data_IF_998749512573
#
_entry.id   IF_998749512573
#
_cell.length_a   1.000
_cell.length_b   1.000
_cell.length_c   1.000
_cell.angle_alpha   90.00
_cell.angle_beta   90.00
_cell.angle_gamma   90.00
#
_symmetry.space_group_name_H-M   'P 1'
#
loop_
_entity.id
_entity.type
_entity.pdbx_description
1 polymer ?
#
# COMPACT_ATOMS: atom_id res chain seq x y z
N UNK A 1 3.73 -18.69 -9.43
CA UNK A 1 3.63 -17.50 -9.49
C UNK A 1 2.92 -16.46 -9.72
N UNK A 2 2.70 -15.91 -8.77
CA UNK A 2 1.07 -14.68 -9.15
C UNK A 2 1.76 -13.12 -9.06
N UNK A 3 1.21 -12.36 -10.24
CA UNK A 3 1.61 -11.05 -10.74
C UNK A 3 0.71 -10.45 -9.95
N UNK A 4 0.93 -9.08 -9.68
CA UNK A 4 0.15 -8.27 -8.94
C UNK A 4 0.78 -6.84 -9.21
N UNK A 5 -0.05 -5.77 -9.69
CA UNK A 5 0.37 -4.34 -9.63
C UNK A 5 0.10 -4.08 -8.10
N UNK A 6 0.90 -3.29 -7.54
CA UNK A 6 0.75 -2.48 -6.12
C UNK A 6 0.49 -0.86 -6.80
N UNK A 7 -0.07 -0.19 -5.81
CA UNK A 7 0.03 1.35 -6.16
C UNK A 7 0.61 1.42 -4.53
N UNK A 8 1.60 2.42 -4.51
CA UNK A 8 2.54 2.79 -3.30
C UNK A 8 2.46 4.11 -3.30
N UNK A 9 1.67 5.17 -2.30
CA UNK A 9 1.60 6.67 -2.50
C UNK A 9 2.86 7.03 -1.04
N UNK A 10 3.80 7.81 -1.74
CA UNK A 10 4.51 8.23 -0.59
C UNK A 10 3.95 10.22 -0.63
N UNK A 11 3.07 9.92 0.84
CA UNK A 11 3.04 10.96 1.35
C UNK A 11 3.58 11.90 2.51
N UNK A 12 4.10 12.90 1.62
CA UNK A 12 4.51 14.40 2.34
C UNK A 12 3.64 15.57 3.24
N UNK A 13 3.63 15.83 4.40
CA UNK A 13 3.46 17.05 5.27
C UNK A 13 4.08 17.59 5.47
N UNK A 14 4.52 18.86 5.51
CA UNK A 14 5.68 20.07 5.92
C UNK A 14 7.06 19.42 6.25
N UNK A 15 7.36 19.02 4.52
CA UNK A 15 8.53 18.27 4.81
C UNK A 15 8.96 16.49 5.46
N UNK A 16 7.74 16.79 5.95
CA UNK A 16 8.25 14.96 6.45
C UNK A 16 7.08 13.98 5.42
N UNK A 17 7.94 13.08 5.97
CA UNK A 17 6.95 11.52 5.32
C UNK A 17 6.47 10.02 6.13
N UNK A 18 5.03 9.73 5.51
CA UNK A 18 4.64 9.06 6.30
C UNK A 18 5.60 7.61 6.31
N UNK A 19 5.67 6.81 7.22
CA UNK A 19 6.41 5.91 7.43
C UNK A 19 4.97 4.73 8.00
N UNK A 20 4.79 3.93 7.70
CA UNK A 20 4.27 2.72 8.68
C UNK A 20 4.83 1.12 8.93
N UNK A 21 5.10 1.35 9.99
CA UNK A 21 5.56 0.02 10.90
C UNK A 21 4.75 -1.32 10.57
N UNK A 22 5.54 -2.28 10.05
CA UNK A 22 4.79 -3.81 9.40
C UNK A 22 4.80 -4.38 10.68
N UNK A 23 3.42 -5.20 10.61
CA UNK A 23 3.65 -6.30 11.89
C UNK A 23 4.65 -7.32 11.93
N UNK A 24 4.73 -7.91 12.64
CA UNK A 24 6.06 -9.07 12.66
C UNK A 24 5.53 -10.06 11.84
N UNK A 25 4.22 -10.37 12.01
CA UNK A 25 3.55 -11.71 11.71
C UNK A 25 3.16 -11.70 9.99
N UNK A 26 3.03 -10.59 9.61
CA UNK A 26 2.50 -10.55 8.02
C UNK A 26 3.01 -9.82 7.13
N UNK A 27 2.88 -9.67 5.96
CA UNK A 27 2.94 -8.64 4.57
C UNK A 27 4.11 -9.25 4.14
N UNK A 28 5.19 -8.62 3.21
CA UNK A 28 6.38 -8.57 2.52
C UNK A 28 7.39 -8.42 3.33
N UNK A 29 8.00 -7.88 4.77
CA UNK A 29 8.46 -7.08 5.09
C UNK A 29 8.30 -6.80 6.58
N UNK A 30 8.22 -7.94 6.98
CA UNK A 30 7.77 -8.23 8.46
C UNK A 30 8.41 -7.39 9.66
N UNK A 31 8.12 -6.71 10.51
CA UNK A 31 8.37 -5.67 11.40
C UNK A 31 9.35 -4.48 10.93
N UNK A 32 9.68 -4.22 10.03
CA UNK A 32 10.24 -3.45 8.81
C UNK A 32 9.36 -1.28 8.80
N UNK A 33 9.92 -0.68 8.72
CA UNK A 33 9.41 0.83 8.25
C UNK A 33 9.29 0.83 7.18
N UNK A 34 7.88 0.92 6.30
CA UNK A 34 7.33 0.99 4.66
C UNK A 34 6.79 1.67 4.44
N UNK A 35 6.73 2.31 3.12
CA UNK A 35 5.79 2.85 2.53
C UNK A 35 4.41 2.35 2.41
N UNK A 36 3.31 2.34 3.07
CA UNK A 36 1.99 1.84 2.56
C UNK A 36 1.27 1.33 1.19
N UNK A 37 0.98 0.51 1.49
CA UNK A 37 0.45 0.01 -0.20
C UNK A 37 -0.12 -1.12 -0.74
N UNK A 38 -0.80 -1.39 -1.83
CA UNK A 38 -2.20 -2.06 -1.90
C UNK A 38 -1.85 -2.76 -3.47
N UNK A 39 -2.67 -3.97 -3.33
CA UNK A 39 -2.81 -4.33 -5.15
C UNK A 39 -3.85 -3.82 -5.24
N UNK A 40 -4.17 -3.02 -6.98
CA UNK A 40 -5.14 -2.83 -7.30
C UNK A 40 -5.89 -4.30 -8.10
N UNK A 41 -7.16 -4.37 -8.20
CA UNK A 41 -8.16 -5.34 -8.39
C UNK A 41 -8.27 -5.09 -9.87
N UNK A 42 -8.12 -5.39 -11.39
CA UNK A 42 -8.37 -5.64 -12.64
C UNK A 42 -9.42 -4.60 -13.16
N UNK A 43 -10.60 -4.31 -12.53
CA UNK A 43 -11.61 -4.11 -12.46
C UNK A 43 -11.66 -2.61 -12.42
N UNK A 44 -10.78 -1.43 -11.97
CA UNK A 44 -10.68 -0.79 -11.16
C UNK A 44 -9.45 0.56 -11.93
N UNK A 45 -9.48 0.43 -12.96
CA UNK A 45 -7.90 0.76 -13.58
C UNK A 45 -7.95 2.22 -13.61
N UNK A 46 -9.40 3.01 -13.48
CA UNK A 46 -9.39 4.33 -13.21
C UNK A 46 -9.14 5.17 -12.70
N UNK A 47 -7.68 5.93 -12.51
CA UNK A 47 -7.04 7.01 -11.45
C UNK A 47 -7.69 7.34 -10.58
N UNK A 48 -9.54 7.22 -10.19
CA UNK A 48 -10.22 7.90 -9.04
C UNK A 48 -10.72 6.65 -7.84
N UNK A 49 -10.46 5.51 -8.10
CA UNK A 49 -11.17 4.39 -6.95
C UNK A 49 -9.93 3.71 -6.56
N UNK A 50 -8.67 3.81 -6.33
CA UNK A 50 -7.65 2.70 -5.85
C UNK A 50 -6.85 3.88 -5.06
N UNK A 51 -6.85 5.00 -4.63
CA UNK A 51 -6.72 5.75 -3.56
C UNK A 51 -7.66 4.81 -2.06
N UNK A 52 -7.32 3.60 -1.76
CA UNK A 52 -8.36 2.56 -2.03
C UNK A 52 -9.05 1.71 -0.83
N UNK A 53 -7.78 1.91 0.58
CA UNK A 53 -8.65 1.31 1.46
C UNK A 53 -7.77 1.84 2.66
N UNK A 54 -6.83 2.07 2.21
CA UNK A 54 -5.38 2.11 3.07
C UNK A 54 -5.70 3.76 3.39
N UNK A 55 -5.57 4.31 2.17
CA UNK A 55 -5.84 5.84 2.63
C UNK A 55 -7.42 6.12 2.84
N UNK A 56 -8.24 5.77 2.78
CA UNK A 56 -9.59 5.42 3.15
C UNK A 56 -9.23 5.09 4.70
N UNK A 57 -8.40 4.28 5.19
CA UNK A 57 -8.11 4.03 6.60
C UNK A 57 -7.67 4.70 6.89
N UNK A 58 -6.62 5.81 6.87
CA UNK A 58 -5.55 7.07 7.33
C UNK A 58 -6.65 8.62 7.38
N UNK A 59 -7.05 8.31 5.92
CA UNK A 59 -7.83 9.77 5.13
C UNK A 59 -9.42 9.53 5.74
N UNK A 60 -9.95 9.03 6.99
CA UNK A 60 -10.93 9.15 7.45
C UNK A 60 -11.16 10.61 8.32
N UNK A 61 -10.21 10.87 8.43
CA UNK A 61 -9.40 12.26 8.85
C UNK A 61 -8.39 13.21 8.06
N UNK A 62 -7.59 12.77 7.24
CA UNK A 62 -6.70 13.15 6.33
C UNK A 62 -7.20 13.45 4.95
N UNK A 63 -7.08 14.79 4.33
CA UNK A 63 -7.25 15.39 3.09
C UNK A 63 -6.26 15.14 2.37
N UNK A 64 -6.10 14.34 1.30
CA UNK A 64 -5.10 13.98 -0.03
C UNK A 64 -5.53 15.48 -0.95
N UNK A 65 -4.90 16.30 -0.78
CA UNK A 65 -4.37 17.52 -1.70
C UNK A 65 -3.91 17.12 -3.13
N UNK A 66 -2.98 16.68 -3.50
CA UNK A 66 -2.31 16.53 -4.81
C UNK A 66 -1.82 15.40 -4.72
N UNK A 67 -2.10 14.50 -5.85
CA UNK A 67 -1.87 13.11 -6.32
C UNK A 67 -1.27 12.80 -7.76
N UNK A 68 -0.28 12.73 -7.56
CA UNK A 68 1.07 12.68 -9.24
C UNK A 68 1.62 11.22 -9.03
N UNK A 69 1.27 10.87 -9.92
CA UNK A 69 2.22 9.70 -10.60
C UNK A 69 3.62 10.03 -10.62
N UNK A 70 4.61 9.51 -10.17
CA UNK A 70 5.89 9.61 -10.03
C UNK A 70 6.48 8.71 -10.54
N UNK A 71 7.10 7.40 -10.22
CA UNK A 71 8.18 6.42 -10.58
C UNK A 71 7.21 4.68 -10.88
N UNK A 72 7.59 3.57 -11.28
CA UNK A 72 7.30 2.24 -11.60
C UNK A 72 8.28 1.43 -11.71
N UNK A 73 8.22 0.61 -10.87
CA UNK A 73 8.94 -0.78 -11.08
C UNK A 73 8.76 -1.80 -10.81
N UNK A 74 9.36 -2.96 -11.45
CA UNK A 74 8.70 -4.49 -10.86
C UNK A 74 9.73 -5.03 -10.06
N UNK A 75 9.27 -6.14 -9.04
CA UNK A 75 9.85 -6.76 -8.39
C UNK A 75 9.37 -8.21 -8.28
N UNK A 76 10.21 -9.09 -7.53
CA UNK A 76 9.87 -10.64 -7.08
C UNK A 76 10.29 -10.51 -6.14
N UNK A 77 8.47 -10.64 -4.85
CA UNK A 77 9.50 -10.98 -4.09
C UNK A 77 8.60 -12.42 -3.14
N UNK A 78 8.94 -13.00 -1.80
CA UNK A 78 8.24 -14.43 -1.19
C UNK A 78 7.58 -13.60 -0.23
N UNK A 79 6.34 -14.20 -0.14
CA UNK A 79 5.05 -13.21 0.52
C UNK A 79 4.97 -14.45 1.66
N UNK A 80 5.09 -14.41 3.30
CA UNK A 80 4.63 -14.87 4.15
C UNK A 80 3.19 -14.68 4.18
N UNK A 81 2.58 -16.42 4.39
CA UNK A 81 1.16 -16.58 4.50
C UNK A 81 1.02 -16.98 5.90
N UNK A 82 0.45 -15.84 6.49
CA UNK A 82 -0.35 -16.53 8.06
C UNK A 82 -0.72 -18.00 7.63
N UNK A 83 -0.71 -18.98 8.46
CA UNK A 83 -1.38 -20.07 8.52
C UNK A 83 -2.96 -20.01 8.63
N UNK A 84 -3.11 -18.75 8.97
CA UNK A 84 -4.83 -18.85 9.25
C UNK A 84 -5.56 -17.62 8.21
N UNK A 85 -6.24 -18.44 7.03
CA UNK A 85 -6.74 -17.69 6.19
C UNK A 85 -7.27 -16.31 6.84
N UNK A 86 -6.98 -14.95 6.88
CA UNK A 86 -7.64 -14.21 6.44
C UNK A 86 -6.65 -12.92 5.87
N UNK A 87 -7.80 -12.84 5.08
CA UNK A 87 -7.63 -11.76 3.66
C UNK A 87 -7.60 -10.62 4.71
N UNK A 88 -6.54 -9.54 4.25
CA UNK A 88 -6.57 -8.45 4.58
C UNK A 88 -5.23 -7.21 4.68
N UNK A 89 -4.77 -6.72 3.99
CA UNK A 89 -3.70 -6.40 3.68
C UNK A 89 -2.91 -4.98 4.62
N UNK A 90 -1.41 -4.62 4.72
CA UNK A 90 -0.96 -3.33 4.62
C UNK A 90 -1.70 -2.27 4.16
#
# INVERSE_FOLDING_TARGET
MRQRTIVCPLIQNEGHYLLCKMADDRGVFPGQWALSGGGVERANVLKRRYVGKLVRSLARRWQLTQITPWTFSDDIRVKPMPTAVRKRYI
#
